data_IF_232878359625
#
_entry.id   IF_232878359625
#
_cell.length_a   1.000
_cell.length_b   1.000
_cell.length_c   1.000
_cell.angle_alpha   90.00
_cell.angle_beta   90.00
_cell.angle_gamma   90.00
#
_symmetry.space_group_name_H-M   'P 1'
#
loop_
_entity.id
_entity.type
_entity.pdbx_description
1 polymer ?
#
# COMPACT_ATOMS: atom_id res chain seq x y z
N UNK A 1 -4.33 9.07 21.03
CA UNK A 1 -4.34 8.98 19.51
C UNK A 1 -3.88 7.94 18.73
N UNK A 2 -2.85 7.49 19.05
CA UNK A 2 -1.47 6.80 18.73
C UNK A 2 -2.65 4.99 18.04
N UNK A 3 -3.20 4.37 19.56
CA UNK A 3 -3.56 3.29 18.87
C UNK A 3 -5.37 3.35 18.52
N UNK A 4 -6.23 4.53 18.63
CA UNK A 4 -6.80 4.25 17.28
C UNK A 4 -6.31 4.43 16.11
N UNK A 5 -5.32 4.91 16.15
CA UNK A 5 -4.97 5.09 14.34
C UNK A 5 -4.45 3.79 14.24
N UNK A 6 -4.09 2.95 15.05
CA UNK A 6 -3.42 1.46 14.79
C UNK A 6 -4.49 0.90 14.53
N UNK A 7 -5.28 0.72 15.25
CA UNK A 7 -6.61 -0.32 15.02
C UNK A 7 -7.44 0.02 13.74
N UNK A 8 -7.44 1.44 12.68
CA UNK A 8 -7.74 1.99 11.58
C UNK A 8 -6.26 1.34 10.42
N UNK A 9 -5.23 1.34 10.79
CA UNK A 9 -4.13 0.53 9.82
C UNK A 9 -4.03 -0.22 10.07
N UNK A 10 -4.58 -1.28 11.25
CA UNK A 10 -3.72 -2.64 10.89
C UNK A 10 -5.04 -3.96 11.21
N UNK A 11 -5.88 -2.67 10.52
CA UNK A 11 -7.30 -3.80 9.78
C UNK A 11 -7.41 -3.80 8.50
N UNK A 12 -7.16 -5.11 7.64
CA UNK A 12 -6.76 -4.77 6.31
C UNK A 12 -8.44 -4.15 5.66
N UNK A 13 -9.72 -4.97 5.90
CA UNK A 13 -10.60 -4.33 5.77
C UNK A 13 -11.07 -2.86 5.79
N UNK A 14 -10.46 -2.59 7.28
CA UNK A 14 -10.74 -0.76 7.51
C UNK A 14 -9.70 -0.03 6.58
N UNK A 15 -8.48 -0.05 6.37
CA UNK A 15 -7.82 0.29 5.76
C UNK A 15 -8.28 0.69 4.28
N UNK A 16 -8.36 -0.49 3.68
CA UNK A 16 -8.86 -0.61 2.68
C UNK A 16 -10.51 0.57 2.10
N UNK A 17 -11.39 0.02 2.99
CA UNK A 17 -12.71 1.01 2.53
C UNK A 17 -12.28 2.38 2.89
N UNK A 18 -11.09 2.67 3.90
CA UNK A 18 -10.86 4.53 3.88
C UNK A 18 -10.13 5.28 2.37
N UNK A 19 -9.36 3.98 2.18
CA UNK A 19 -8.15 4.75 0.88
C UNK A 19 -9.21 4.37 -0.38
N UNK A 20 -10.05 3.74 -0.33
CA UNK A 20 -10.80 3.78 -1.79
C UNK A 20 -11.81 4.87 -1.71
N UNK A 21 -11.95 5.54 -0.53
CA UNK A 21 -13.40 6.18 -0.71
C UNK A 21 -11.96 8.01 -0.76
N UNK A 22 -11.13 7.83 -0.70
CA UNK A 22 -9.96 8.79 0.06
C UNK A 22 -9.08 9.24 -1.24
N UNK A 23 -8.76 8.48 -2.01
CA UNK A 23 -7.97 8.22 -3.22
C UNK A 23 -9.11 8.98 -4.49
N UNK A 24 -8.62 9.66 -4.97
CA UNK A 24 -9.29 10.31 -6.70
C UNK A 24 -8.84 9.17 -7.44
N UNK A 25 -9.71 9.64 -8.87
CA UNK A 25 -9.56 8.74 -9.90
C UNK A 25 -8.48 8.23 -10.27
N UNK A 26 -7.15 9.59 -10.50
CA UNK A 26 -6.17 9.06 -10.91
C UNK A 26 -5.28 8.41 -10.20
N UNK A 27 -5.14 8.34 -8.85
CA UNK A 27 -4.77 7.62 -7.76
C UNK A 27 -4.89 6.27 -7.66
N UNK A 28 -6.30 5.52 -8.26
CA UNK A 28 -6.97 4.68 -7.57
C UNK A 28 -6.11 3.46 -7.94
N UNK A 29 -5.02 3.31 -9.32
CA UNK A 29 -4.34 2.30 -9.15
C UNK A 29 -3.16 2.28 -8.05
N UNK A 30 -3.21 3.17 -7.46
CA UNK A 30 -2.22 3.12 -6.07
C UNK A 30 -2.84 1.93 -5.30
N UNK A 31 -3.98 1.92 -5.22
CA UNK A 31 -4.77 1.20 -4.10
C UNK A 31 -3.87 -0.27 -3.72
N UNK A 32 -3.74 -0.98 -4.83
CA UNK A 32 -3.21 -2.61 -4.39
C UNK A 32 -1.84 -2.38 -3.52
N UNK A 33 -1.18 -0.99 -4.43
CA UNK A 33 0.61 -1.15 -4.01
C UNK A 33 0.52 -0.96 -2.40
N UNK A 34 -0.55 0.19 -1.96
CA UNK A 34 -0.38 1.22 -0.87
C UNK A 34 -1.14 -0.33 0.21
N UNK A 35 -1.71 -1.00 -0.38
CA UNK A 35 -2.29 -2.08 0.68
C UNK A 35 -1.21 -3.01 1.07
N UNK A 36 -0.14 -3.33 -0.02
CA UNK A 36 1.46 -4.01 -0.12
C UNK A 36 1.74 -3.73 0.94
N UNK A 37 2.41 -2.37 0.84
CA UNK A 37 2.90 -1.50 1.74
C UNK A 37 2.56 -1.69 3.01
N UNK A 38 1.17 -1.50 3.62
CA UNK A 38 0.58 -1.85 4.70
C UNK A 38 0.69 -2.79 5.66
N UNK A 39 0.67 -4.02 4.68
CA UNK A 39 0.93 -5.54 5.15
C UNK A 39 1.89 -5.57 5.66
N UNK A 40 3.35 -5.23 4.65
CA UNK A 40 4.97 -4.89 5.39
C UNK A 40 4.86 -4.60 6.89
N UNK A 41 4.50 -2.80 6.36
CA UNK A 41 4.35 -1.90 7.50
C UNK A 41 3.96 -2.52 9.20
N UNK A 42 2.51 -3.11 8.58
CA UNK A 42 1.63 -3.18 9.95
C UNK A 42 1.26 -5.04 9.38
N UNK A 43 2.27 -5.69 9.89
CA UNK A 43 1.69 -7.25 9.86
C UNK A 43 0.98 -7.20 11.15
N UNK A 44 -0.51 -8.28 10.52
CA UNK A 44 -1.33 -8.48 11.43
C UNK A 44 -0.77 -8.99 13.23
N UNK A 45 -1.49 -8.59 13.76
CA UNK A 45 -1.74 -8.70 15.39
C UNK A 45 -0.25 -8.24 16.24
N UNK A 46 0.46 -8.03 15.29
CA UNK A 46 1.80 -7.73 16.72
C UNK A 46 2.37 -6.18 16.10
N UNK A 47 2.31 -5.52 17.26
CA UNK A 47 3.37 -4.51 16.92
C UNK A 47 4.91 -5.05 16.51
N UNK A 48 5.77 -4.06 15.36
CA UNK A 48 7.03 -4.61 15.50
C UNK A 48 7.44 -4.37 16.73
N UNK A 49 8.06 -5.46 17.84
CA UNK A 49 8.36 -5.40 19.34
C UNK A 49 10.15 -4.98 18.95
N UNK A 50 10.95 -5.51 18.09
CA UNK A 50 12.22 -5.25 17.36
C UNK A 50 11.95 -5.05 16.38
N UNK A 51 12.97 -3.92 15.67
CA UNK A 51 13.79 -3.10 14.36
C UNK A 51 13.96 -4.48 13.78
N UNK A 52 13.15 -4.33 13.05
CA UNK A 52 12.96 -5.30 11.46
C UNK A 52 14.09 -4.77 10.41
N UNK A 53 15.34 -4.91 10.02
CA UNK A 53 16.45 -3.99 9.26
C UNK A 53 16.22 -4.19 8.39
N UNK A 54 15.31 -5.45 7.77
CA UNK A 54 15.04 -5.82 6.04
C UNK A 54 13.51 -4.72 5.73
N UNK A 55 13.16 -4.12 6.70
CA UNK A 55 11.87 -3.68 6.48
C UNK A 55 12.16 -2.79 5.16
N UNK A 56 13.24 -1.60 5.38
CA UNK A 56 13.17 -0.54 4.92
C UNK A 56 13.68 -1.12 3.28
N UNK A 57 14.49 -2.11 2.81
CA UNK A 57 14.75 -2.80 1.83
C UNK A 57 12.99 -3.82 0.88
N UNK A 58 12.41 -4.11 2.01
CA UNK A 58 11.01 -4.37 1.39
C UNK A 58 10.22 -3.90 1.39
N UNK A 59 9.95 -2.50 1.72
CA UNK A 59 9.49 -1.22 1.23
C UNK A 59 9.91 -0.82 -0.11
N UNK A 60 11.02 -0.83 -0.60
CA UNK A 60 11.64 -0.05 -1.62
C UNK A 60 11.11 -0.74 -2.57
N UNK A 61 11.16 -1.98 -2.03
CA UNK A 61 11.07 -3.00 -3.39
C UNK A 61 9.65 -3.26 -3.90
N UNK A 62 8.74 -2.79 -3.06
CA UNK A 62 7.12 -2.93 -2.83
C UNK A 62 6.92 -1.54 -4.25
N UNK A 63 7.60 -0.63 -3.85
CA UNK A 63 7.38 1.24 -4.31
C UNK A 63 8.43 0.67 -5.65
N UNK A 64 9.39 -0.01 -6.28
CA UNK A 64 10.02 -0.34 -7.10
C UNK A 64 9.21 -0.88 -8.34
N UNK A 65 8.20 -1.91 -7.63
CA UNK A 65 7.33 -3.31 -8.10
C UNK A 65 6.19 -2.02 -8.60
N UNK A 66 5.88 -1.27 -7.56
CA UNK A 66 4.49 -0.42 -7.50
C UNK A 66 4.50 0.38 -9.33
N UNK A 67 6.39 1.00 -9.57
CA UNK A 67 6.13 1.72 -10.54
C UNK A 67 6.04 1.23 -11.73
N UNK A 68 6.95 -0.20 -11.72
CA UNK A 68 6.47 -1.20 -13.04
C UNK A 68 5.35 -1.37 -13.90
N UNK A 69 4.77 -1.92 -12.66
CA UNK A 69 3.18 -2.07 -12.70
C UNK A 69 2.36 -1.03 -13.19
N UNK A 70 2.43 0.37 -12.69
CA UNK A 70 1.92 1.60 -13.39
C UNK A 70 2.36 1.58 -14.70
N UNK A 71 3.77 1.86 -15.49
CA UNK A 71 3.92 1.85 -16.21
C UNK A 71 3.71 0.98 -17.14
N UNK A 72 3.50 0.00 -17.17
CA UNK A 72 2.96 -1.22 -17.71
C UNK A 72 1.22 -0.94 -18.06
N UNK A 73 0.52 -0.29 -16.97
CA UNK A 73 -0.27 0.07 -17.24
C UNK A 73 -0.69 1.23 -18.18
N UNK A 74 -0.25 2.57 -18.45
CA UNK A 74 -0.13 3.20 -18.82
C UNK A 74 0.18 2.92 -20.58
N UNK A 75 1.42 2.04 -20.64
CA UNK A 75 1.49 1.58 -21.90
C UNK A 75 0.38 0.70 -22.55
N UNK A 76 -0.34 -0.30 -22.05
CA UNK A 76 -2.11 -0.56 -22.23
C UNK A 76 -2.91 0.42 -22.69
N UNK A 77 -3.00 1.58 -21.97
CA UNK A 77 -3.91 2.59 -22.56
C UNK A 77 -3.98 3.81 -23.60
N UNK A 78 -2.41 3.42 -24.20
CA UNK A 78 -2.15 4.16 -25.44
C UNK A 78 -2.25 2.84 -26.90
N UNK A 79 -2.62 1.61 -27.08
CA UNK A 79 -2.59 0.60 -27.45
C UNK A 79 -3.77 0.57 -28.42
N UNK A 80 -4.82 0.90 -27.94
CA UNK A 80 -6.16 0.89 -28.05
C UNK A 80 -7.14 2.50 -28.89
N UNK A 81 -6.19 3.10 -28.79
CA UNK A 81 -6.44 4.76 -29.21
C UNK A 81 -5.41 4.68 -31.07
#
# INVERSE_FOLDING_TARGET
>A
LAELKLGLVSRERHFLNRITNAFTPYYQPLIPHVNRLRRVVFPMNNPWENEDKTLYFRMKEILRNAQKDLEDLGKSEQKDK
#
